data_IF_921149661972
#
_entry.id   IF_921149661972
#
_cell.length_a   1.000
_cell.length_b   1.000
_cell.length_c   1.000
_cell.angle_alpha   90.00
_cell.angle_beta   90.00
_cell.angle_gamma   90.00
#
_symmetry.space_group_name_H-M   'P 1'
#
loop_
_entity.id
_entity.type
_entity.pdbx_description
1 polymer ?
#
# COMPACT_ATOMS: atom_id res chain seq x y z
N UNK A 1 -40.78 -12.39 -34.12
CA UNK A 1 -39.85 -10.82 -34.67
C UNK A 1 -39.15 -10.50 -33.46
N UNK A 2 -39.41 -10.40 -32.20
CA UNK A 2 -38.83 -9.82 -30.90
C UNK A 2 -37.33 -10.68 -30.80
N UNK A 3 -37.52 -11.70 -30.47
CA UNK A 3 -36.63 -13.14 -30.31
C UNK A 3 -35.01 -12.62 -31.82
N UNK A 4 -35.60 -12.20 -33.06
CA UNK A 4 -34.71 -11.94 -33.84
C UNK A 4 -33.70 -10.76 -33.57
N UNK A 5 -34.88 -9.86 -33.22
CA UNK A 5 -34.08 -8.41 -33.24
C UNK A 5 -33.08 -8.28 -32.37
N UNK A 6 -33.25 -9.12 -31.05
CA UNK A 6 -32.35 -9.60 -29.94
C UNK A 6 -31.22 -10.07 -29.99
N UNK A 7 -31.18 -11.61 -30.79
CA UNK A 7 -30.16 -12.49 -31.28
C UNK A 7 -29.70 -12.02 -32.24
N UNK A 8 -30.19 -11.51 -33.07
CA UNK A 8 -29.13 -11.03 -34.76
C UNK A 8 -28.81 -9.73 -34.63
N UNK A 9 -29.51 -8.57 -34.55
CA UNK A 9 -29.80 -6.97 -34.81
C UNK A 9 -29.03 -6.68 -33.92
N UNK A 10 -29.19 -7.15 -32.41
CA UNK A 10 -28.24 -6.74 -31.36
C UNK A 10 -27.75 -7.24 -30.35
N UNK A 11 -27.29 -8.67 -31.13
CA UNK A 11 -26.06 -9.75 -30.77
C UNK A 11 -25.38 -8.66 -30.02
N UNK A 12 -24.82 -8.78 -30.59
CA UNK A 12 -23.29 -7.27 -30.67
C UNK A 12 -23.59 -6.21 -29.30
N UNK A 13 -23.91 -5.91 -29.80
CA UNK A 13 -23.86 -4.20 -28.56
C UNK A 13 -24.82 -4.94 -27.13
N UNK A 14 -25.51 -5.92 -27.38
CA UNK A 14 -25.84 -6.60 -25.74
C UNK A 14 -24.45 -7.94 -25.40
N UNK A 15 -23.63 -8.34 -25.87
CA UNK A 15 -22.73 -8.63 -25.61
C UNK A 15 -21.95 -7.87 -25.12
N UNK A 16 -21.42 -6.95 -25.81
CA UNK A 16 -20.42 -5.26 -25.34
C UNK A 16 -20.82 -4.98 -23.49
N UNK A 17 -22.33 -4.71 -23.72
CA UNK A 17 -22.86 -4.58 -22.30
C UNK A 17 -22.70 -5.62 -21.37
N UNK A 18 -22.91 -7.16 -21.31
CA UNK A 18 -22.83 -8.12 -20.57
C UNK A 18 -21.24 -8.14 -20.30
N UNK A 19 -20.11 -8.32 -21.13
CA UNK A 19 -19.35 -8.03 -20.73
C UNK A 19 -18.78 -7.17 -20.06
N UNK A 20 -19.20 -5.99 -20.20
CA UNK A 20 -18.72 -4.60 -19.51
C UNK A 20 -19.05 -4.52 -18.02
N UNK A 21 -20.16 -5.52 -17.54
CA UNK A 21 -21.09 -5.42 -16.44
C UNK A 21 -20.81 -6.80 -15.39
N UNK A 22 -20.21 -7.35 -16.11
CA UNK A 22 -19.53 -8.98 -15.72
C UNK A 22 -18.01 -8.89 -15.05
N UNK A 23 -17.40 -7.98 -15.82
CA UNK A 23 -15.91 -7.37 -15.44
C UNK A 23 -15.21 -6.67 -14.62
N UNK A 24 -14.56 -7.18 -13.62
CA UNK A 24 -13.99 -6.50 -12.86
C UNK A 24 -12.31 -6.14 -13.52
N UNK A 25 -11.94 -4.70 -13.60
CA UNK A 25 -10.56 -4.43 -13.80
C UNK A 25 -9.94 -4.62 -12.67
N UNK A 26 -8.55 -5.25 -12.24
CA UNK A 26 -8.04 -4.71 -10.68
C UNK A 26 -6.66 -4.83 -10.92
N UNK A 27 -6.21 -4.12 -10.76
CA UNK A 27 -4.84 -3.59 -10.83
C UNK A 27 -3.91 -3.69 -9.95
N UNK A 28 -2.56 -4.74 -10.52
CA UNK A 28 -1.59 -5.50 -9.50
C UNK A 28 -0.79 -4.41 -9.59
N UNK A 29 0.12 -4.61 -8.19
CA UNK A 29 1.38 -3.64 -8.17
C UNK A 29 2.19 -4.44 -8.01
N UNK A 30 3.39 -3.99 -8.87
CA UNK A 30 4.41 -4.42 -8.26
C UNK A 30 5.20 -3.88 -7.04
N UNK A 31 6.12 -4.61 -6.47
CA UNK A 31 7.15 -4.14 -5.62
C UNK A 31 8.13 -3.00 -5.76
N UNK A 32 7.97 -1.71 -5.01
CA UNK A 32 9.17 -1.13 -5.13
C UNK A 32 10.67 -2.04 -5.15
N UNK A 33 11.86 -1.31 -6.14
CA UNK A 33 12.95 -1.80 -5.94
C UNK A 33 13.74 -1.22 -5.04
N UNK A 34 15.08 -2.38 -4.50
CA UNK A 34 15.74 -2.43 -2.96
C UNK A 34 16.91 -1.41 -3.48
N UNK A 35 17.42 -1.11 -2.44
CA UNK A 35 18.95 -0.08 -2.34
C UNK A 35 19.12 -0.80 -1.58
N UNK A 36 20.58 -1.62 -2.08
CA UNK A 36 21.99 -1.50 -1.43
C UNK A 36 23.34 -1.16 -1.54
N UNK A 37 24.22 -1.22 -0.44
CA UNK A 37 25.52 -0.72 -0.30
C UNK A 37 26.49 -1.46 -1.45
N UNK A 38 27.42 -0.52 -1.49
CA UNK A 38 28.59 -0.95 -2.09
C UNK A 38 29.34 -2.39 -2.10
N UNK A 39 29.19 -2.94 -1.12
CA UNK A 39 29.88 -4.23 -0.80
C UNK A 39 29.49 -5.31 -1.62
N UNK A 40 30.25 -6.19 -2.07
CA UNK A 40 29.93 -7.38 -2.58
C UNK A 40 30.29 -8.65 -1.71
N UNK A 41 30.34 -8.70 -0.94
CA UNK A 41 31.82 -9.75 0.07
C UNK A 41 31.75 -9.72 1.79
N UNK A 42 31.05 -10.11 2.14
CA UNK A 42 30.07 -11.26 1.70
C UNK A 42 29.25 -11.22 1.07
N UNK A 43 27.74 -9.82 1.01
CA UNK A 43 26.77 -9.91 0.28
C UNK A 43 26.69 -8.54 0.96
N UNK A 44 26.10 -7.77 -0.32
CA UNK A 44 25.56 -6.11 -0.45
C UNK A 44 24.88 -6.63 0.79
N UNK A 45 25.18 -4.97 1.80
CA UNK A 45 24.21 -4.70 2.76
C UNK A 45 22.60 -4.03 2.22
N UNK A 46 21.26 -4.53 2.37
CA UNK A 46 20.31 -3.90 2.49
C UNK A 46 20.36 -2.62 3.51
N UNK A 47 20.09 -1.31 2.43
CA UNK A 47 19.55 -0.16 2.67
C UNK A 47 18.28 0.56 2.84
N UNK A 48 17.61 0.36 2.20
CA UNK A 48 15.60 0.08 1.90
C UNK A 48 15.15 -0.96 1.16
N UNK A 49 14.16 -1.53 1.92
CA UNK A 49 12.97 -2.50 1.48
C UNK A 49 12.00 -1.79 1.41
N UNK A 50 10.76 -2.10 0.72
CA UNK A 50 9.27 -1.65 0.81
C UNK A 50 8.72 -3.08 1.74
N UNK A 51 8.19 -3.06 2.68
CA UNK A 51 7.47 -3.81 3.20
C UNK A 51 5.87 -3.56 2.95
N UNK A 52 4.95 -5.22 3.04
CA UNK A 52 3.59 -5.30 3.12
C UNK A 52 2.99 -4.51 4.07
N UNK A 53 1.82 -3.37 4.25
CA UNK A 53 1.16 -3.29 5.41
C UNK A 53 -0.25 -3.01 4.54
N UNK A 54 -1.08 -2.18 5.45
CA UNK A 54 -2.44 -2.06 4.72
C UNK A 54 -2.59 -0.37 5.48
N UNK A 55 -3.80 0.54 4.50
CA UNK A 55 -4.19 1.77 5.13
C UNK A 55 -5.69 1.14 5.33
N UNK A 56 -5.68 1.74 6.77
CA UNK A 56 -7.70 1.11 7.25
C UNK A 56 -8.42 2.41 7.36
N UNK A 57 -9.75 2.37 6.09
CA UNK A 57 -10.05 3.14 6.27
C UNK A 57 -11.66 2.62 7.11
N UNK A 58 -12.61 3.53 7.96
CA UNK A 58 -13.76 3.46 8.41
C UNK A 58 -14.82 3.79 7.51
N UNK A 59 -16.09 2.83 7.71
CA UNK A 59 -17.51 3.53 6.51
C UNK A 59 -18.65 3.71 7.68
N UNK A 60 -18.43 5.59 8.46
CA UNK A 60 -19.43 5.80 9.47
C UNK A 60 -20.52 5.44 8.83
N UNK A 61 -21.28 5.03 7.84
CA UNK A 61 -22.84 4.89 7.08
C UNK A 61 -22.80 3.68 7.12
N UNK A 62 -22.25 2.83 7.47
CA UNK A 62 -22.31 1.31 6.73
C UNK A 62 -23.39 0.70 8.37
N UNK A 63 -24.07 0.03 7.58
CA UNK A 63 -25.75 -0.28 8.89
C UNK A 63 -25.41 -0.87 10.10
N UNK A 64 -24.16 -1.86 10.08
CA UNK A 64 -23.95 -2.52 11.04
C UNK A 64 -23.14 -2.01 12.21
N UNK A 65 -22.30 -0.62 11.93
CA UNK A 65 -21.35 0.15 12.58
C UNK A 65 -22.55 1.10 13.27
N UNK A 66 -23.71 1.25 13.10
CA UNK A 66 -25.12 2.84 13.19
C UNK A 66 -24.51 2.60 14.80
N UNK A 67 -25.31 1.13 15.58
CA UNK A 67 -24.91 1.07 17.14
C UNK A 67 -23.50 0.57 17.65
N UNK A 68 -22.59 0.49 17.05
CA UNK A 68 -21.66 -0.50 17.42
C UNK A 68 -20.03 0.50 17.72
N UNK A 69 -20.36 2.35 16.70
CA UNK A 69 -19.11 3.09 16.84
C UNK A 69 -18.48 2.93 17.76
N UNK A 70 -19.09 3.87 18.69
CA UNK A 70 -18.39 3.64 20.06
C UNK A 70 -17.10 2.35 20.56
N UNK A 71 -17.93 1.42 20.26
CA UNK A 71 -17.09 0.01 20.77
C UNK A 71 -15.58 -0.07 19.53
N UNK A 72 -16.20 0.21 18.37
CA UNK A 72 -14.89 -0.35 17.03
C UNK A 72 -14.11 0.83 17.45
N UNK A 73 -14.75 2.14 17.84
CA UNK A 73 -13.43 3.41 18.35
C UNK A 73 -12.58 3.29 19.42
N UNK A 74 -13.20 2.46 20.58
CA UNK A 74 -12.45 1.52 21.80
C UNK A 74 -11.13 0.56 21.48
N UNK A 75 -11.76 -0.03 20.13
CA UNK A 75 -10.71 -1.43 19.83
C UNK A 75 -10.32 -0.45 19.07
N UNK A 76 -10.31 0.08 18.53
CA UNK A 76 -8.97 1.19 17.12
C UNK A 76 -8.13 1.89 17.90
N UNK A 77 -8.51 2.46 19.11
CA UNK A 77 -7.74 3.40 20.17
C UNK A 77 -6.67 2.34 21.13
N UNK A 78 -7.54 1.12 21.86
CA UNK A 78 -6.59 0.17 22.24
C UNK A 78 -5.40 -0.42 21.07
N UNK A 79 -5.71 -0.93 19.63
CA UNK A 79 -4.86 -1.56 18.81
C UNK A 79 -3.70 -0.52 18.00
N UNK A 80 -4.60 0.51 18.07
CA UNK A 80 -3.81 1.83 16.62
C UNK A 80 -2.75 2.52 17.68
N UNK A 81 -3.35 2.65 19.09
CA UNK A 81 -2.78 4.19 19.70
C UNK A 81 -3.78 5.31 19.03
N UNK A 82 -4.75 5.17 18.46
CA UNK A 82 -5.17 6.66 18.13
C UNK A 82 -5.88 7.11 18.66
N UNK A 83 -5.57 9.03 18.55
CA UNK A 83 -6.55 9.30 19.15
C UNK A 83 -8.21 9.26 19.04
N UNK A 84 -8.81 8.95 20.63
CA UNK A 84 -10.19 9.05 20.38
C UNK A 84 -11.27 10.17 20.02
N UNK A 85 -10.64 11.26 20.62
CA UNK A 85 -11.27 12.72 19.83
C UNK A 85 -11.71 12.58 18.95
N UNK A 86 -10.41 12.50 17.84
CA UNK A 86 -10.30 12.71 16.23
C UNK A 86 -10.86 11.08 15.68
N UNK A 87 -10.78 10.08 16.33
CA UNK A 87 -11.32 9.18 15.85
C UNK A 87 -13.48 9.44 15.74
N UNK A 88 -13.74 9.56 17.42
CA UNK A 88 -14.98 9.66 17.52
C UNK A 88 -15.61 10.83 16.59
N UNK A 89 -15.14 12.16 16.37
CA UNK A 89 -14.87 13.03 15.46
C UNK A 89 -15.84 12.85 14.00
N UNK A 90 -14.69 12.00 13.66
CA UNK A 90 -14.64 11.62 12.45
C UNK A 90 -15.45 10.16 12.11
N UNK A 91 -15.93 9.98 12.95
CA UNK A 91 -16.77 8.10 13.10
C UNK A 91 -18.20 8.96 13.13
N UNK A 92 -18.41 10.21 13.84
CA UNK A 92 -19.40 10.78 13.99
C UNK A 92 -20.13 11.94 12.74
N UNK A 93 -19.48 11.96 11.84
CA UNK A 93 -19.58 13.30 10.84
C UNK A 93 -20.64 12.52 9.94
N UNK A 94 -21.74 12.79 9.59
CA UNK A 94 -23.12 12.48 9.42
C UNK A 94 -22.89 12.32 7.66
N UNK A 95 -21.71 12.84 6.81
CA UNK A 95 -21.67 13.23 5.43
C UNK A 95 -20.47 12.51 4.96
N UNK A 96 -19.38 11.86 6.09
CA UNK A 96 -18.28 10.79 5.77
C UNK A 96 -19.04 9.71 4.96
N UNK A 97 -18.94 9.66 3.69
CA UNK A 97 -18.88 8.06 3.19
C UNK A 97 -17.75 6.98 4.08
N UNK A 98 -16.45 7.36 4.02
CA UNK A 98 -15.41 6.76 3.93
C UNK A 98 -13.82 7.66 5.16
N UNK A 99 -13.58 7.06 5.46
CA UNK A 99 -12.71 8.35 6.76
C UNK A 99 -11.57 7.27 6.92
N UNK A 100 -10.01 7.76 6.74
CA UNK A 100 -9.11 7.32 7.05
C UNK A 100 -8.95 7.18 8.77
N UNK A 101 -8.73 5.96 8.74
CA UNK A 101 -8.82 5.45 10.31
C UNK A 101 -6.90 5.90 10.35
N UNK A 102 -6.31 4.83 9.85
CA UNK A 102 -4.66 5.01 9.92
C UNK A 102 -4.01 4.26 8.82
N UNK A 103 -2.87 4.72 8.53
CA UNK A 103 -2.33 4.42 7.01
C UNK A 103 -0.90 3.56 7.49
N UNK A 104 -0.74 2.95 6.46
CA UNK A 104 1.01 1.88 7.14
C UNK A 104 0.62 1.46 7.65
N UNK A 105 -0.37 0.49 7.96
CA UNK A 105 -0.43 -0.29 9.29
C UNK A 105 0.17 -1.51 9.15
N UNK A 106 1.19 -2.53 10.08
CA UNK A 106 1.65 -3.67 9.91
C UNK A 106 0.99 -4.40 10.19
N UNK A 107 1.21 -5.68 9.45
CA UNK A 107 0.20 -6.82 9.36
C UNK A 107 -0.08 -7.58 10.44
N UNK A 108 0.67 -7.37 11.79
CA UNK A 108 0.50 -8.06 13.08
C UNK A 108 -0.72 -7.29 13.55
N UNK A 109 -1.08 -5.82 13.70
CA UNK A 109 -1.95 -5.18 14.18
C UNK A 109 -3.19 -5.09 13.35
N UNK A 110 -3.37 -5.35 11.86
CA UNK A 110 -4.58 -5.51 10.87
C UNK A 110 -4.96 -7.09 11.46
N UNK A 111 -3.94 -8.47 11.28
CA UNK A 111 -4.44 -9.33 11.90
C UNK A 111 -5.66 -9.58 13.36
N UNK A 112 -4.81 -8.56 14.31
CA UNK A 112 -5.55 -8.60 15.36
C UNK A 112 -6.87 -7.95 15.54
N UNK A 113 -6.80 -6.62 13.93
CA UNK A 113 -8.45 -6.15 14.12
C UNK A 113 -8.90 -7.02 13.04
N UNK A 114 -8.78 -8.06 12.64
CA UNK A 114 -9.50 -9.05 11.78
C UNK A 114 -10.33 -9.99 12.98
N UNK A 115 -9.31 -10.00 13.53
CA UNK A 115 -9.82 -11.44 14.59
C UNK A 115 -11.15 -10.72 15.64
N UNK A 116 -11.20 -9.33 15.92
CA UNK A 116 -12.14 -8.44 16.09
C UNK A 116 -13.33 -8.83 15.52
N UNK A 117 -13.69 -9.07 13.87
CA UNK A 117 -14.68 -9.07 13.67
C UNK A 117 -15.47 -7.52 12.99
N UNK A 118 -14.46 -6.52 13.41
CA UNK A 118 -14.82 -5.50 13.29
C UNK A 118 -16.32 -4.44 12.42
N UNK A 119 -16.95 -4.44 12.52
CA UNK A 119 -17.53 -3.96 11.33
C UNK A 119 -17.72 -2.53 10.98
N UNK A 120 -17.73 -2.11 9.19
CA UNK A 120 -17.79 -0.78 8.95
C UNK A 120 -16.38 -0.58 8.45
N UNK A 121 -14.91 -1.65 8.69
CA UNK A 121 -13.53 -0.99 8.23
C UNK A 121 -13.47 -2.03 7.14
N UNK A 122 -12.77 -1.28 6.44
CA UNK A 122 -11.94 -1.70 5.35
C UNK A 122 -10.61 -1.64 4.87
N UNK A 123 -9.71 -2.57 4.39
CA UNK A 123 -8.32 -2.56 4.83
C UNK A 123 -7.94 -2.75 3.46
N UNK A 124 -6.98 -1.65 3.13
CA UNK A 124 -6.24 -1.45 1.68
C UNK A 124 -4.85 -1.80 1.81
N UNK A 125 -4.52 -2.83 0.56
CA UNK A 125 -3.16 -3.11 0.81
C UNK A 125 -2.08 -1.90 0.42
N UNK A 126 -1.25 -1.82 0.89
CA UNK A 126 -0.32 -0.85 1.05
C UNK A 126 0.62 -1.48 1.19
N UNK A 127 2.18 -0.13 0.87
CA UNK A 127 3.75 -0.38 1.25
C UNK A 127 4.44 0.42 1.49
N UNK A 128 5.16 0.07 2.66
CA UNK A 128 5.72 1.12 3.68
C UNK A 128 7.14 0.92 3.06
N UNK A 129 7.94 2.06 3.30
CA UNK A 129 9.52 2.35 3.16
C UNK A 129 9.94 1.63 4.11
N UNK A 130 11.19 0.59 4.65
CA UNK A 130 11.30 0.23 5.32
C UNK A 130 12.99 0.50 5.43
N UNK A 131 13.66 1.32 6.28
CA UNK A 131 15.43 1.67 6.30
C UNK A 131 15.74 0.85 7.50
N UNK A 132 16.70 -0.38 7.46
CA UNK A 132 16.66 -1.31 8.32
C UNK A 132 17.82 -0.56 9.33
N UNK A 133 18.60 0.42 8.77
CA UNK A 133 19.61 0.91 9.31
C UNK A 133 18.90 2.18 10.48
N UNK A 134 18.12 2.14 9.98
CA UNK A 134 17.13 3.26 10.73
C UNK A 134 18.07 4.76 9.73
N UNK A 135 18.70 5.87 10.85
CA UNK A 135 19.00 7.36 10.47
C UNK A 135 20.26 7.38 9.35
N UNK A 136 20.77 6.16 9.02
CA UNK A 136 22.10 5.32 8.46
C UNK A 136 21.88 6.71 7.30
N UNK A 137 22.94 7.28 7.02
CA UNK A 137 22.62 7.87 5.20
C UNK A 137 21.27 8.11 4.66
N UNK A 138 20.66 8.99 5.86
CA UNK A 138 19.01 9.07 5.60
C UNK A 138 19.02 10.52 4.44
N UNK A 139 20.00 11.34 4.35
CA UNK A 139 20.11 12.25 3.47
C UNK A 139 20.79 11.74 2.57
N UNK A 140 21.45 10.78 2.64
CA UNK A 140 21.70 10.11 0.68
C UNK A 140 20.39 9.31 0.08
N UNK A 141 19.62 8.41 1.22
CA UNK A 141 19.02 7.62 0.78
C UNK A 141 17.76 8.54 0.38
N UNK A 142 17.24 9.46 1.37
CA UNK A 142 16.15 10.33 1.09
C UNK A 142 14.32 9.43 2.23
N UNK A 143 13.28 10.27 1.23
CA UNK A 143 12.46 9.42 1.55
C UNK A 143 11.07 9.34 0.50
N UNK A 144 10.23 8.52 0.99
CA UNK A 144 9.16 9.17 0.26
C UNK A 144 8.30 9.60 0.78
N UNK A 145 7.10 10.31 0.10
CA UNK A 145 6.03 10.78 0.10
C UNK A 145 4.68 9.67 0.80
N UNK A 146 3.40 10.48 1.01
CA UNK A 146 2.13 9.47 1.36
C UNK A 146 1.86 8.48 0.45
N UNK A 147 2.47 9.29 -1.06
CA UNK A 147 1.65 8.83 -2.27
C UNK A 147 3.13 7.51 -2.83
N UNK A 148 4.22 7.23 -1.99
CA UNK A 148 5.16 6.48 -2.00
C UNK A 148 5.83 6.76 -3.15
N UNK A 149 6.08 8.29 -3.40
CA UNK A 149 6.90 8.54 -4.77
C UNK A 149 8.27 9.18 -3.58
N UNK A 150 9.39 9.43 -4.38
CA UNK A 150 10.80 9.59 -3.70
C UNK A 150 10.57 11.24 -3.54
N UNK A 151 10.96 12.08 -2.69
CA UNK A 151 11.16 13.38 -2.42
C UNK A 151 12.75 14.21 -2.63
N UNK A 152 13.02 13.25 -2.15
CA UNK A 152 14.75 13.38 -1.44
C UNK A 152 15.78 12.34 -2.32
N UNK A 153 17.07 12.43 -2.21
CA UNK A 153 18.05 11.75 -2.84
C UNK A 153 17.99 10.97 -3.64
N UNK A 154 18.59 9.59 -3.35
CA UNK A 154 18.40 8.14 -4.19
C UNK A 154 16.90 8.08 -4.25
N UNK A 155 16.10 8.08 -3.63
CA UNK A 155 14.79 7.72 -3.86
C UNK A 155 13.81 8.93 -5.16
N UNK A 156 14.67 10.15 -4.86
CA UNK A 156 14.31 10.77 -6.17
C UNK A 156 14.89 10.87 -7.41
N UNK A 157 16.24 11.12 -7.31
CA UNK A 157 17.05 10.59 -8.47
C UNK A 157 16.56 9.40 -9.03
N UNK A 158 15.92 8.45 -8.93
CA UNK A 158 16.08 6.89 -9.52
C UNK A 158 14.66 6.89 -9.16
N UNK A 159 13.41 7.23 -9.24
CA UNK A 159 12.50 7.54 -9.34
C UNK A 159 11.76 6.51 -10.40
N UNK A 160 12.34 6.70 -11.36
CA UNK A 160 12.02 6.09 -12.83
C UNK A 160 12.29 4.40 -12.30
N UNK A 161 13.34 4.40 -11.47
CA UNK A 161 14.02 2.49 -12.06
C UNK A 161 13.40 1.45 -10.89
N UNK A 162 13.45 2.91 -9.14
CA UNK A 162 13.04 2.01 -8.49
C UNK A 162 11.17 1.89 -8.54
N UNK A 163 10.51 2.58 -9.06
CA UNK A 163 9.27 2.53 -9.22
C UNK A 163 8.25 1.29 -9.75
N UNK A 164 7.68 0.77 -9.20
CA UNK A 164 6.99 -0.57 -9.90
C UNK A 164 6.30 -0.17 -10.88
N UNK A 165 5.91 -0.87 -11.77
CA UNK A 165 4.48 -0.54 -13.03
C UNK A 165 3.77 -1.54 -12.56
N UNK A 166 2.68 -1.20 -12.16
CA UNK A 166 1.37 -1.31 -12.52
C UNK A 166 0.78 -2.33 -13.19
N UNK A 167 0.46 -3.30 -12.90
CA UNK A 167 -0.46 -4.57 -13.85
C UNK A 167 -1.35 -4.58 -14.16
N UNK A 168 -2.76 -4.67 -15.35
CA UNK A 168 -4.21 -4.63 -14.63
C UNK A 168 -4.34 -6.59 -15.31
N UNK A 169 -4.96 -6.85 -14.21
CA UNK A 169 -5.82 -8.10 -14.55
C UNK A 169 -7.35 -8.09 -14.33
N UNK A 170 -8.55 -8.37 -15.46
CA UNK A 170 -9.34 -8.70 -16.12
C UNK A 170 -10.30 -9.92 -14.75
N UNK A 171 -10.73 -9.49 -14.52
CA UNK A 171 -11.58 -11.12 -13.32
C UNK A 171 -12.92 -11.10 -13.80
N UNK A 172 -13.38 -11.91 -14.22
CA UNK A 172 -15.46 -11.91 -14.30
C UNK A 172 -15.76 -12.32 -12.87
N UNK A 173 -16.76 -11.95 -12.95
CA UNK A 173 -17.85 -11.76 -11.77
C UNK A 173 -19.04 -12.25 -11.95
N UNK A 174 -19.61 -13.70 -11.53
CA UNK A 174 -21.10 -13.66 -11.43
C UNK A 174 -21.68 -12.68 -11.20
N UNK A 175 -23.28 -12.53 -11.67
CA UNK A 175 -24.01 -11.37 -10.91
C UNK A 175 -24.47 -11.31 -9.98
N UNK A 176 -24.29 -11.66 -8.81
CA UNK A 176 -24.04 -12.09 -7.15
C UNK A 176 -23.04 -11.49 -6.70
N UNK A 177 -21.93 -11.01 -7.41
CA UNK A 177 -20.25 -10.54 -7.27
C UNK A 177 -19.56 -11.49 -6.90
N UNK A 178 -19.81 -12.73 -6.62
CA UNK A 178 -18.96 -13.70 -6.17
C UNK A 178 -17.75 -13.76 -7.55
N UNK A 179 -16.51 -14.00 -7.49
CA UNK A 179 -15.98 -14.32 -8.14
C UNK A 179 -15.70 -16.41 -8.77
N UNK A 180 -15.46 -16.09 -9.93
CA UNK A 180 -15.79 -17.36 -11.11
C UNK A 180 -14.63 -17.73 -10.78
N UNK A 181 -13.89 -19.05 -10.36
CA UNK A 181 -12.44 -19.24 -9.52
C UNK A 181 -12.44 -20.14 -11.18
N UNK A 182 -13.36 -20.69 -12.08
CA UNK A 182 -12.65 -20.96 -13.13
C UNK A 182 -13.21 -20.22 -14.47
N UNK A 183 -13.22 -18.82 -14.05
CA UNK A 183 -13.44 -18.34 -15.28
C UNK A 183 -12.18 -17.43 -15.90
N UNK A 184 -11.79 -17.08 -16.97
CA UNK A 184 -10.62 -16.52 -17.80
C UNK A 184 -10.09 -15.50 -17.28
N UNK A 185 -9.53 -15.48 -16.15
CA UNK A 185 -8.56 -14.38 -15.74
C UNK A 185 -7.45 -13.58 -16.86
N UNK A 186 -8.08 -12.66 -18.20
CA UNK A 186 -7.16 -12.74 -18.81
C UNK A 186 -6.05 -11.54 -18.07
N UNK A 187 -5.07 -11.67 -18.25
CA UNK A 187 -4.00 -10.90 -17.78
C UNK A 187 -3.70 -9.62 -18.92
N UNK A 188 -4.03 -8.57 -18.90
CA UNK A 188 -3.93 -7.39 -19.83
C UNK A 188 -2.28 -7.40 -19.90
N UNK A 189 -1.91 -6.65 -18.73
CA UNK A 189 -0.34 -5.88 -18.33
C UNK A 189 -0.19 -6.75 -16.97
N UNK A 190 1.06 -7.49 -17.44
CA UNK A 190 1.52 -7.84 -16.07
C UNK A 190 2.54 -6.65 -15.27
N UNK A 191 2.42 -6.93 -13.88
CA UNK A 191 2.56 -5.83 -12.45
C UNK A 191 4.20 -6.42 -12.87
N UNK A 192 5.15 -5.19 -13.06
CA UNK A 192 6.77 -5.24 -12.73
C UNK A 192 7.22 -4.44 -11.43
N UNK A 193 8.42 -5.53 -10.71
CA UNK A 193 8.86 -4.94 -9.69
C UNK A 193 9.47 -3.79 -10.79
N UNK A 194 10.09 -2.64 -9.24
CA UNK A 194 11.05 -1.60 -9.84
C UNK A 194 12.70 -2.28 -9.78
N UNK A 195 13.66 -1.88 -10.24
CA UNK A 195 14.69 -2.42 -10.29
C UNK A 195 15.45 -1.91 -9.24
N UNK A 196 16.33 -2.89 -8.92
CA UNK A 196 17.37 -2.58 -7.24
C UNK A 196 18.13 -2.24 -7.87
N UNK A 197 19.16 -0.92 -7.17
CA UNK A 197 20.13 -0.13 -7.21
C UNK A 197 20.81 -0.36 -6.06
N UNK A 198 22.41 -0.39 -6.46
CA UNK A 198 23.58 -0.76 -6.03
C UNK A 198 24.26 0.38 -5.92
N UNK A 199 24.67 0.59 -4.21
CA UNK A 199 25.36 2.43 -4.71
C UNK A 199 27.30 1.61 -4.48
N UNK A 200 27.75 2.87 -4.49
CA UNK A 200 29.10 2.84 -4.45
C UNK A 200 29.64 3.05 -2.75
N UNK A 201 28.91 3.34 -2.19
CA UNK A 201 28.90 3.95 -0.35
C UNK A 201 28.57 2.39 0.09
N UNK A 202 30.20 1.77 0.62
CA UNK A 202 30.79 0.97 1.85
C UNK A 202 30.17 1.06 3.09
N UNK A 203 28.69 0.56 3.64
CA UNK A 203 28.49 0.53 4.80
C UNK A 203 29.51 0.95 5.93
N UNK A 204 30.42 -0.19 6.27
CA UNK A 204 31.59 -0.18 7.23
C UNK A 204 32.36 0.65 7.29
N UNK A 205 32.23 1.68 6.11
CA UNK A 205 33.26 2.78 5.92
C UNK A 205 32.62 4.25 6.52
N UNK A 206 31.45 3.76 5.97
CA UNK A 206 30.59 5.02 6.28
C UNK A 206 30.03 5.33 7.77
N UNK A 207 29.66 4.10 8.49
CA UNK A 207 28.91 4.05 9.88
C UNK A 207 30.25 4.06 10.49
N UNK A 208 31.70 4.21 10.22
CA UNK A 208 32.77 4.32 11.16
C UNK A 208 33.51 6.07 11.20
N UNK A 209 32.67 6.96 9.98
CA UNK A 209 33.04 7.89 9.28
C UNK A 209 32.53 8.81 10.20
N UNK A 210 30.39 8.31 10.24
CA UNK A 210 29.57 8.63 10.93
C UNK A 210 29.78 8.81 12.27
N UNK A 211 30.05 8.13 12.55
CA UNK A 211 30.66 7.72 14.34
C UNK A 211 31.66 9.32 14.55
N UNK A 212 32.83 8.50 13.89
CA UNK A 212 33.81 9.82 14.06
C UNK A 212 33.26 11.02 14.37
N UNK A 213 32.56 11.92 13.21
CA UNK A 213 31.88 13.10 13.06
C UNK A 213 30.98 13.09 14.24
N UNK A 214 29.80 12.67 14.74
CA UNK A 214 29.39 12.64 15.54
C UNK A 214 30.05 12.86 17.09
N UNK A 215 31.23 11.78 17.22
CA UNK A 215 32.05 11.96 18.56
C UNK A 215 32.96 13.86 18.59
N UNK A 216 33.03 14.21 17.58
CA UNK A 216 33.71 15.72 16.78
C UNK A 216 33.03 16.47 17.10
N UNK A 217 31.24 16.50 16.59
CA UNK A 217 30.29 17.25 17.13
C UNK A 217 29.88 17.49 18.43
N UNK A 218 30.18 16.09 19.86
CA UNK A 218 29.67 16.06 20.87
C UNK A 218 30.75 16.92 21.44
N UNK A 219 32.24 16.42 21.51
CA UNK A 219 33.53 17.46 21.81
C UNK A 219 33.79 18.89 21.12
N UNK A 220 32.96 19.58 20.47
CA UNK A 220 32.93 20.39 19.80
C UNK A 220 31.42 21.38 19.79
N UNK A 221 30.57 21.45 20.50
CA UNK A 221 29.22 22.47 21.03
C UNK A 221 29.60 23.84 19.99
N UNK A 222 28.89 24.08 19.12
CA UNK A 222 29.08 24.93 18.27
C UNK A 222 28.12 25.91 19.23
#
# INVERSE_FOLDING_TARGET
>A
RHLYGVQITRHDELLTKAGKKYTDVRTTYGERGRIYDGCRVPAPNLLAISKGCYDIYGLPQHTALVNKKDLVIEQLVQILGVDKETMSRRFHHQRAREIVVARQVDLKLVDQLKDKELPGLRYVKSTKRYFPKGQFLSQVLGFLNSKGKGTMGIERAYEKELSPQSGSVTVERTRKNERIETGTSSIEEQARDGMDIYLTIKEPIQSIMEEEVAKMVKGHPC
#
